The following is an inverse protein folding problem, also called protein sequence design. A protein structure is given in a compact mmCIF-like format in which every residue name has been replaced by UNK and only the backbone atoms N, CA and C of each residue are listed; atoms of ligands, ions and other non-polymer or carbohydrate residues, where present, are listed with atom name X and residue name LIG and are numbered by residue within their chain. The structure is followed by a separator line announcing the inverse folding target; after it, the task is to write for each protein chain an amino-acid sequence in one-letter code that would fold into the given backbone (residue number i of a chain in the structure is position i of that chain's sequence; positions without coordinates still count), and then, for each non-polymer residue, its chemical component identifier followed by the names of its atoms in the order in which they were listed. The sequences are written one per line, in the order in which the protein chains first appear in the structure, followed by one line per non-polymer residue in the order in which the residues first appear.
data_IF_133704080408
#
_entry.id   IF_133704080408
#
_cell.length_a   1.000
_cell.length_b   1.000
_cell.length_c   1.000
_cell.angle_alpha   90.00
_cell.angle_beta   90.00
_cell.angle_gamma   90.00
#
_symmetry.space_group_name_H-M   'P 1'
#
loop_
_entity.id
_entity.type
_entity.pdbx_description
1 polymer ?
#
# COMPACT_ATOMS: atom_id res chain seq x y z
N UNK A 1 -4.80 -8.13 25.19
CA UNK A 1 -3.76 -7.34 24.83
C UNK A 1 -3.49 -7.20 23.23
N UNK A 2 -4.67 -6.78 23.10
CA UNK A 2 -5.07 -6.27 21.36
C UNK A 2 -5.30 -5.04 21.31
N UNK A 3 -5.46 -4.25 22.52
CA UNK A 3 -5.73 -2.44 22.03
C UNK A 3 -4.62 -2.40 22.08
N UNK A 4 -4.33 -1.42 20.54
CA UNK A 4 -3.30 -0.24 20.10
C UNK A 4 -2.75 -1.25 18.99
N UNK A 5 -3.08 -1.76 17.82
CA UNK A 5 -2.35 -2.15 16.61
C UNK A 5 -1.73 -0.30 15.83
N UNK A 6 -0.97 -0.40 16.16
CA UNK A 6 -0.35 0.84 15.32
C UNK A 6 -0.32 0.57 13.97
N UNK A 7 -1.45 0.69 13.56
CA UNK A 7 -1.15 0.59 12.09
C UNK A 7 -0.35 0.94 10.89
N UNK A 8 0.51 2.13 11.41
CA UNK A 8 1.64 2.41 10.55
C UNK A 8 2.88 0.60 10.98
N UNK A 9 2.62 0.80 12.02
CA UNK A 9 3.92 -0.71 12.30
C UNK A 9 3.44 -1.83 11.47
N UNK A 10 2.31 -1.90 11.72
CA UNK A 10 1.58 -3.27 11.29
C UNK A 10 1.64 -3.42 9.75
N UNK A 11 1.47 -2.04 8.73
CA UNK A 11 1.74 -1.33 7.39
C UNK A 11 3.35 -1.77 7.20
N UNK A 12 4.60 -1.24 8.25
CA UNK A 12 5.82 -1.44 7.95
C UNK A 12 6.00 -2.42 7.96
N UNK A 13 6.07 -3.19 8.87
CA UNK A 13 6.24 -4.74 8.87
C UNK A 13 5.86 -5.89 7.45
N UNK A 14 4.55 -5.27 7.18
CA UNK A 14 3.84 -5.47 5.93
C UNK A 14 4.86 -5.42 4.66
N UNK A 15 5.34 -3.88 4.78
CA UNK A 15 6.12 -3.69 3.76
C UNK A 15 7.40 -4.30 3.29
N UNK A 16 7.92 -4.68 4.91
CA UNK A 16 9.76 -5.25 5.54
C UNK A 16 9.00 -6.42 4.74
N UNK A 17 8.10 -7.35 5.08
CA UNK A 17 7.85 -8.83 4.68
C UNK A 17 7.60 -8.78 2.70
N UNK A 18 6.94 -8.04 2.04
CA UNK A 18 7.38 -7.69 0.47
C UNK A 18 8.23 -7.54 0.11
N UNK A 19 9.12 -6.83 0.54
CA UNK A 19 10.37 -5.82 0.18
C UNK A 19 11.45 -7.06 -0.08
N UNK A 20 11.50 -8.03 1.25
CA UNK A 20 12.15 -9.35 1.59
C UNK A 20 12.07 -10.21 0.64
N UNK A 21 10.96 -10.48 0.10
CA UNK A 21 9.77 -11.05 -1.05
C UNK A 21 10.69 -10.67 -2.11
N UNK A 22 10.43 -9.72 -2.36
CA UNK A 22 11.22 -9.01 -3.93
C UNK A 22 12.79 -9.39 -3.70
N UNK A 23 13.61 -8.84 -2.51
CA UNK A 23 14.62 -9.32 -2.35
C UNK A 23 15.19 -10.83 -2.55
N UNK A 24 14.53 -11.76 -1.77
CA UNK A 24 14.56 -12.99 -1.91
C UNK A 24 14.71 -13.59 -3.53
N UNK A 25 13.91 -12.76 -4.81
CA UNK A 25 13.70 -13.35 -5.80
C UNK A 25 15.30 -13.23 -6.58
N UNK A 26 16.51 -12.43 -6.12
CA UNK A 26 18.28 -12.94 -6.70
C UNK A 26 18.57 -13.63 -6.25
N UNK A 27 18.17 -14.73 -5.19
CA UNK A 27 18.86 -15.71 -4.87
C UNK A 27 18.20 -17.28 -5.39
N UNK A 28 16.82 -16.85 -5.71
CA UNK A 28 15.70 -17.82 -5.79
C UNK A 28 16.04 -18.11 -7.03
N UNK A 29 16.70 -19.52 -8.11
CA UNK A 29 16.55 -20.56 -9.35
C UNK A 29 15.25 -20.99 -9.18
N UNK A 30 14.52 -21.48 -7.90
CA UNK A 30 13.49 -22.54 -8.27
C UNK A 30 12.24 -22.19 -8.16
N UNK A 31 11.55 -22.38 -8.83
CA UNK A 31 9.86 -22.14 -9.77
C UNK A 31 9.01 -22.18 -8.14
N UNK A 32 9.39 -23.11 -6.92
CA UNK A 32 8.67 -23.00 -5.71
C UNK A 32 8.81 -22.13 -4.80
N UNK A 33 9.73 -21.95 -4.57
CA UNK A 33 10.37 -20.75 -3.80
C UNK A 33 9.92 -19.83 -3.91
N UNK A 34 9.87 -19.24 -5.50
CA UNK A 34 8.92 -18.37 -5.73
C UNK A 34 7.72 -17.63 -5.46
N UNK A 35 6.95 -18.90 -4.90
CA UNK A 35 5.39 -18.73 -4.73
C UNK A 35 5.59 -18.32 -2.96
N UNK A 36 6.51 -18.91 -2.36
CA UNK A 36 7.23 -18.25 -0.97
C UNK A 36 7.34 -16.46 -1.20
N UNK A 37 7.56 -16.32 -2.05
CA UNK A 37 8.04 -14.24 -1.33
C UNK A 37 7.06 -13.98 -2.34
N UNK A 38 6.01 -14.77 -3.07
CA UNK A 38 4.78 -14.15 -3.34
C UNK A 38 3.94 -13.77 -2.73
N UNK A 39 3.65 -14.52 -1.52
CA UNK A 39 2.80 -14.44 -0.40
C UNK A 39 3.16 -13.41 0.22
N UNK A 40 4.39 -13.30 0.55
CA UNK A 40 4.84 -12.03 1.13
C UNK A 40 4.62 -10.68 0.59
N UNK A 41 5.16 -11.00 -1.21
CA UNK A 41 4.07 -9.40 -1.80
C UNK A 41 2.76 -9.38 -1.47
N UNK A 42 2.15 -10.37 -1.80
CA UNK A 42 0.63 -10.09 -1.24
C UNK A 42 0.19 -9.37 0.05
N UNK A 43 0.98 -10.30 0.89
CA UNK A 43 0.03 -9.02 2.36
C UNK A 43 1.12 -7.86 2.25
N UNK A 44 1.93 -7.26 1.60
CA UNK A 44 2.49 -5.97 1.61
C UNK A 44 1.35 -5.31 0.87
N UNK A 45 0.81 -5.61 -0.58
CA UNK A 45 -0.30 -5.26 -1.47
C UNK A 45 -1.55 -4.86 -0.88
N UNK A 46 -1.58 -5.54 -0.43
CA UNK A 46 -3.06 -5.75 0.44
C UNK A 46 -3.04 -4.73 1.83
N UNK A 47 -1.45 -4.46 2.02
CA UNK A 47 -1.47 -3.60 3.53
C UNK A 47 -1.58 -1.69 2.16
N UNK A 48 -0.70 -2.14 1.31
CA UNK A 48 -0.61 -0.83 0.35
C UNK A 48 -1.91 -0.12 0.17
N UNK A 49 -2.98 -1.05 -0.15
CA UNK A 49 -4.05 -0.27 -0.66
C UNK A 49 -5.28 0.18 0.18
N UNK A 50 -5.56 -0.83 2.01
CA UNK A 50 -6.00 -0.80 2.88
C UNK A 50 -5.37 0.21 3.65
N UNK A 51 -4.74 0.31 3.87
CA UNK A 51 -4.06 1.63 5.27
C UNK A 51 -4.10 2.81 4.79
N UNK A 52 -3.42 3.05 3.61
CA UNK A 52 -4.06 4.76 3.09
C UNK A 52 -4.96 5.32 3.20
N UNK A 53 -6.04 4.78 3.01
CA UNK A 53 -7.36 4.83 2.36
C UNK A 53 -8.20 5.31 4.04
N UNK A 54 -7.50 4.07 4.90
CA UNK A 54 -7.95 4.56 5.70
C UNK A 54 -7.49 5.56 7.16
N UNK A 55 -6.03 6.28 7.32
CA UNK A 55 -5.60 6.89 7.67
C UNK A 55 -6.61 8.67 6.85
N UNK A 56 -6.92 8.43 5.47
CA UNK A 56 -7.63 9.52 4.88
C UNK A 56 -8.99 9.62 5.12
N UNK A 57 -9.55 8.90 5.66
CA UNK A 57 -11.24 9.06 5.85
C UNK A 57 -11.34 9.50 7.12
N UNK A 58 -10.38 9.15 8.23
CA UNK A 58 -10.56 9.87 9.14
C UNK A 58 -10.86 11.18 9.39
N UNK A 59 -10.43 12.08 8.36
CA UNK A 59 -10.36 13.67 8.10
C UNK A 59 -11.49 14.52 7.87
N UNK A 60 -12.36 13.00 6.93
CA UNK A 60 -13.08 13.76 5.65
C UNK A 60 -14.58 14.08 6.17
N UNK A 61 -15.38 14.92 5.62
CA UNK A 61 -16.43 15.59 6.16
C UNK A 61 -17.96 14.48 5.58
N UNK A 62 -18.14 13.99 6.34
CA UNK A 62 -19.17 12.94 5.75
C UNK A 62 -20.27 12.87 4.25
N UNK A 63 -20.39 14.10 4.41
CA UNK A 63 -20.97 14.48 2.89
C UNK A 63 -20.72 14.50 1.90
N UNK A 64 -19.46 14.16 1.92
CA UNK A 64 -18.32 14.62 0.51
C UNK A 64 -17.59 13.22 0.53
N UNK A 65 -17.49 12.12 1.22
CA UNK A 65 -16.67 11.15 1.44
C UNK A 65 -16.46 10.75 0.21
N UNK A 66 -17.62 10.16 -1.17
CA UNK A 66 -17.50 9.74 -1.85
C UNK A 66 -16.72 10.61 -3.10
N UNK A 67 -16.55 11.59 -3.28
CA UNK A 67 -15.88 12.80 -3.94
C UNK A 67 -14.57 12.64 -3.42
N UNK A 68 -14.33 12.91 -2.43
CA UNK A 68 -12.67 12.65 -1.54
C UNK A 68 -12.03 11.11 -1.88
N UNK A 69 -12.89 10.01 -1.65
CA UNK A 69 -12.38 8.82 -2.24
C UNK A 69 -12.02 8.90 -3.47
N UNK A 70 -12.63 9.36 -4.55
CA UNK A 70 -12.21 9.25 -5.99
C UNK A 70 -11.07 10.31 -6.20
N UNK A 71 -11.26 11.64 -5.88
CA UNK A 71 -9.98 12.38 -6.21
C UNK A 71 -8.74 10.93 -5.63
N UNK A 72 -8.91 10.58 -4.17
CA UNK A 72 -7.41 10.28 -3.79
C UNK A 72 -7.04 8.59 -4.73
N UNK A 73 -8.09 8.10 -5.38
CA UNK A 73 -7.98 6.98 -6.12
C UNK A 73 -7.35 7.93 -7.39
N UNK A 74 -7.60 8.94 -8.30
CA UNK A 74 -7.17 9.32 -8.83
C UNK A 74 -5.80 10.05 -8.81
N UNK A 75 -5.31 10.22 -7.79
CA UNK A 75 -3.88 10.30 -7.29
C UNK A 75 -2.94 9.47 -7.05
N UNK A 76 -3.41 7.80 -6.75
CA UNK A 76 -2.68 6.67 -6.85
C UNK A 76 -2.05 6.62 -8.33
N UNK A 77 -3.63 6.61 -9.00
CA UNK A 77 -3.15 5.87 -10.79
C UNK A 77 -2.91 6.74 -11.27
N UNK A 78 -3.12 7.95 -11.55
CA UNK A 78 -2.15 8.85 -12.18
C UNK A 78 -0.73 8.98 -12.27
N UNK A 79 -0.05 8.48 -11.64
CA UNK A 79 1.37 8.50 -11.24
C UNK A 79 1.32 6.91 -11.89
N UNK A 80 0.72 5.82 -10.92
CA UNK A 80 0.44 4.69 -12.16
C UNK A 80 0.69 4.10 -13.51
N UNK A 81 -0.24 5.08 -14.01
CA UNK A 81 -0.07 5.27 -15.56
C UNK A 81 0.87 6.04 -15.97
N UNK A 82 1.54 7.21 -15.92
CA UNK A 82 3.12 7.58 -15.97
C UNK A 82 4.30 6.68 -15.38
N UNK A 83 4.18 6.17 -14.73
CA UNK A 83 5.37 4.92 -14.77
C UNK A 83 4.95 3.81 -16.00
N UNK A 84 3.70 3.05 -15.65
CA UNK A 84 3.75 2.16 -16.88
C UNK A 84 3.58 2.50 -18.18
N UNK A 85 3.49 3.54 -18.96
CA UNK A 85 4.11 3.73 -19.75
C UNK A 85 5.60 4.37 -19.95
N UNK A 86 5.93 4.95 -19.04
CA UNK A 86 7.37 5.21 -19.18
C UNK A 86 8.51 4.10 -18.44
N UNK A 87 7.92 3.22 -18.20
CA UNK A 87 8.93 1.74 -17.37
C UNK A 87 9.65 1.15 -18.66
N UNK A 88 8.57 1.48 -19.88
CA UNK A 88 9.59 0.35 -21.20
C UNK A 88 11.20 1.47 -21.56
N UNK A 89 10.95 2.60 -21.40
CA UNK A 89 12.31 3.62 -21.88
C UNK A 89 12.66 3.54 -20.55
N UNK A 90 13.05 3.67 -19.15
CA UNK A 90 14.06 3.09 -18.36
C UNK A 90 14.12 2.21 -17.95
N UNK A 91 13.07 0.58 -18.87
CA UNK A 91 14.23 -0.86 -18.90
C UNK A 91 15.58 -0.96 -19.99
N UNK A 92 14.97 0.47 -20.78
CA UNK A 92 16.21 0.06 -21.78
C UNK A 92 17.22 1.04 -21.58
N UNK A 93 17.06 1.77 -20.93
CA UNK A 93 18.70 2.90 -20.63
C UNK A 93 18.93 2.72 -19.35
N UNK A 94 18.13 1.97 -18.18
CA UNK A 94 18.59 2.18 -16.86
C UNK A 94 18.99 0.62 -16.43
N UNK A 95 18.33 -0.11 -17.10
CA UNK A 95 18.23 -1.62 -16.12
C UNK A 95 18.36 -2.33 -17.25
N UNK A 96 19.23 -2.20 -18.59
CA UNK A 96 19.75 -3.08 -19.60
C UNK A 96 19.02 -4.33 -19.95
N UNK A 97 18.02 -3.83 -19.93
CA UNK A 97 16.34 -5.03 -20.19
C UNK A 97 16.21 -6.45 -18.95
N UNK A 98 16.97 -6.08 -17.72
CA UNK A 98 16.77 -7.09 -17.10
C UNK A 98 15.86 -6.71 -16.23
N UNK A 99 14.55 -7.66 -16.21
CA UNK A 99 13.30 -7.48 -15.66
C UNK A 99 13.90 -7.99 -14.24
N UNK A 100 14.58 -8.62 -13.80
CA UNK A 100 15.23 -8.69 -12.22
C UNK A 100 15.81 -7.85 -11.65
N UNK A 101 16.37 -7.09 -12.01
CA UNK A 101 16.66 -5.84 -11.37
C UNK A 101 15.84 -5.03 -11.00
N UNK A 102 14.69 -4.95 -12.12
CA UNK A 102 13.79 -3.64 -11.99
C UNK A 102 12.94 -4.58 -10.77
N UNK A 103 12.23 -5.75 -10.40
CA UNK A 103 11.68 -6.31 -9.82
C UNK A 103 12.26 -5.75 -8.30
N UNK A 104 13.49 -6.14 -8.23
CA UNK A 104 14.67 -6.15 -7.08
C UNK A 104 14.46 -4.40 -6.49
N UNK A 105 14.57 -3.38 -7.36
CA UNK A 105 14.86 -2.05 -6.99
C UNK A 105 13.57 -1.48 -6.36
N UNK A 106 12.17 -2.26 -6.85
CA UNK A 106 10.53 -2.13 -6.41
C UNK A 106 11.05 -2.67 -4.64
N UNK A 107 11.41 -4.23 -4.95
CA UNK A 107 12.00 -4.31 -2.94
C UNK A 107 12.31 -3.14 -1.91
N UNK A 108 13.74 -2.76 -2.70
CA UNK A 108 14.35 -1.39 -1.82
C UNK A 108 13.64 -0.61 -2.06
N UNK A 109 12.77 -0.46 -2.64
CA UNK A 109 11.81 1.07 -2.42
C UNK A 109 10.70 0.76 -1.16
N UNK A 110 10.29 -0.74 -1.26
CA UNK A 110 9.08 -1.23 -0.31
C UNK A 110 9.65 -1.04 0.90
N UNK A 111 11.06 -1.14 1.16
CA UNK A 111 11.80 -0.81 2.51
C UNK A 111 12.15 0.21 2.73
N UNK A 112 12.45 1.30 1.98
CA UNK A 112 12.69 2.43 2.39
C UNK A 112 11.09 3.13 2.57
N UNK A 113 10.63 2.10 1.88
CA UNK A 113 8.84 3.33 2.36
C UNK A 113 8.46 2.86 3.81
N UNK A 114 8.83 1.45 4.52
CA UNK A 114 8.78 0.80 5.23
C UNK A 114 9.30 1.73 6.57
N UNK A 115 10.60 2.36 6.28
CA UNK A 115 11.18 3.24 7.13
C UNK A 115 10.65 4.66 6.96
N UNK A 116 9.76 5.09 5.77
CA UNK A 116 9.36 6.60 5.77
C UNK A 116 7.93 6.65 6.45
N UNK A 117 7.16 5.42 6.45
CA UNK A 117 5.91 5.15 7.47
C UNK A 117 5.94 5.46 8.99
N UNK A 118 7.59 5.26 8.95
CA UNK A 118 7.65 5.42 10.63
C UNK A 118 8.03 7.13 10.94
N UNK A 119 7.65 7.78 9.95
CA UNK A 119 7.76 9.29 9.91
C UNK A 119 6.80 9.66 10.10
N UNK A 120 5.47 8.83 9.51
CA UNK A 120 4.24 9.85 9.29
C UNK A 120 3.57 9.88 10.91
N UNK A 121 2.92 10.77 11.37
CA UNK A 121 2.19 10.56 12.56
C UNK A 121 0.61 10.36 12.19
N UNK A 122 0.65 8.84 12.85
CA UNK A 122 -0.99 9.00 12.65
C UNK A 122 -1.92 9.33 13.32
N UNK A 123 -2.59 10.09 12.84
CA UNK A 123 -3.80 10.18 14.16
C UNK A 123 -4.61 8.95 14.10
N UNK A 124 -4.33 8.73 15.25
CA UNK A 124 -5.70 7.75 15.61
C UNK A 124 -7.42 7.84 15.48
N UNK A 125 -7.87 6.51 14.93
CA UNK A 125 -9.03 6.78 14.18
C UNK A 125 -10.59 6.46 15.54
N UNK A 126 -9.69 6.73 16.99
CA UNK A 126 -10.19 6.32 18.30
C UNK A 126 -11.48 7.71 18.68
N UNK A 127 -11.24 8.55 17.90
CA UNK A 127 -12.25 9.76 17.91
C UNK A 127 -13.21 10.18 16.35
N UNK A 128 -13.70 8.93 15.59
CA UNK A 128 -14.51 8.50 14.69
C UNK A 128 -15.71 8.44 15.95
N UNK A 129 -16.85 9.34 15.23
CA UNK A 129 -18.06 8.71 15.67
C UNK A 129 -18.84 7.49 15.34
N UNK A 130 -19.24 6.45 16.48
CA UNK A 130 -19.94 5.50 15.90
C UNK A 130 -20.63 5.15 14.93
N UNK A 131 -20.31 4.50 13.51
CA UNK A 131 -21.51 4.33 12.32
C UNK A 131 -22.68 3.55 13.05
N UNK A 132 -23.30 4.44 13.85
CA UNK A 132 -24.26 3.09 14.46
C UNK A 132 -26.03 4.14 14.11
N UNK A 133 -25.61 5.25 13.90
CA UNK A 133 -26.79 6.20 13.26
C UNK A 133 -26.83 6.55 11.88
N UNK A 134 -26.44 5.82 11.01
CA UNK A 134 -27.17 6.23 9.55
C UNK A 134 -27.83 5.20 8.87
N UNK A 135 -28.42 3.60 9.28
CA UNK A 135 -28.51 2.88 8.89
C UNK A 135 -29.96 3.04 9.01
N UNK A 136 -30.79 3.78 9.96
CA UNK A 136 -31.91 4.46 10.09
C UNK A 136 -32.68 5.17 9.44
N UNK A 137 -32.13 6.09 8.75
CA UNK A 137 -33.02 6.86 8.07
C UNK A 137 -33.31 6.63 6.41
N UNK A 138 -32.63 5.78 6.03
CA UNK A 138 -32.56 5.15 4.68
C UNK A 138 -34.13 4.67 4.26
N UNK A 139 -34.27 3.84 5.09
CA UNK A 139 -35.73 3.17 5.19
C UNK A 139 -37.05 3.59 5.32
N UNK A 140 -36.90 5.18 6.03
CA UNK A 140 -38.04 5.97 6.54
C UNK A 140 -38.64 7.08 4.84
N UNK A 141 -38.12 6.82 4.04
CA UNK A 141 -38.71 7.89 2.75
C UNK A 141 -39.32 7.00 1.93
#
# INVERSE_FOLDING_TARGET
MAQITNRQITHSFCLLCGGAGFMSLMVIDNQYWLFLSMVGVGIAWASILTLPYSMLIGGLPPKRTGIFMGIFNFFIVLPQIAVSLGFGWVMDNFLDNNRLFAVVIGGVFMVIAAFLTQRVETIPAQDLPKPEVQLSEETAV
#
